data_IF_195507234008
#
_entry.id   IF_195507234008
#
_cell.length_a   1.000
_cell.length_b   1.000
_cell.length_c   1.000
_cell.angle_alpha   90.00
_cell.angle_beta   90.00
_cell.angle_gamma   90.00
#
_symmetry.space_group_name_H-M   'P 1'
#
loop_
_entity.id
_entity.type
_entity.pdbx_description
1 polymer ?
#
# COMPACT_ATOMS: atom_id res chain seq x y z
N UNK A 1 30.43 1.73 -9.81
CA UNK A 1 29.93 3.32 -9.73
C UNK A 1 28.54 3.62 -10.21
N UNK A 2 27.74 2.21 -10.79
CA UNK A 2 26.50 1.65 -10.99
C UNK A 2 25.32 1.32 -9.63
N UNK A 3 25.85 1.16 -8.64
CA UNK A 3 24.93 0.29 -7.74
C UNK A 3 24.22 1.21 -7.25
N UNK A 4 24.66 2.60 -7.27
CA UNK A 4 24.04 3.71 -6.09
C UNK A 4 22.75 3.96 -6.79
N UNK A 5 21.66 3.16 -7.19
CA UNK A 5 20.49 3.91 -7.26
C UNK A 5 19.46 2.61 -8.16
N UNK A 6 20.11 1.71 -8.66
CA UNK A 6 19.31 0.37 -8.66
C UNK A 6 18.35 0.12 -8.05
N UNK A 7 17.18 -0.10 -8.36
CA UNK A 7 15.68 -0.54 -7.61
C UNK A 7 16.09 -1.83 -7.53
N UNK A 8 17.20 -2.63 -6.80
CA UNK A 8 17.29 -4.24 -6.74
C UNK A 8 17.15 -4.36 -5.16
N UNK A 9 16.41 -5.51 -4.96
CA UNK A 9 15.66 -5.72 -3.51
C UNK A 9 17.25 -6.70 -2.99
N UNK A 10 18.03 -7.53 -3.70
CA UNK A 10 19.18 -7.60 -3.28
C UNK A 10 20.26 -6.49 -2.33
N UNK A 11 20.12 -5.47 -3.45
CA UNK A 11 20.92 -4.32 -2.63
C UNK A 11 20.56 -3.46 -1.62
N UNK A 12 18.82 -2.83 -1.60
CA UNK A 12 18.25 -2.24 -0.76
C UNK A 12 17.79 -2.96 0.72
N UNK A 13 17.61 -4.27 0.98
CA UNK A 13 17.35 -5.25 2.02
C UNK A 13 18.53 -5.02 3.03
N UNK A 14 19.40 -5.65 2.53
CA UNK A 14 20.51 -5.56 3.67
C UNK A 14 21.09 -3.80 3.95
N UNK A 15 20.93 -2.88 3.06
CA UNK A 15 20.92 -1.43 3.52
C UNK A 15 19.76 -0.98 4.52
N UNK A 16 18.69 -1.03 4.20
CA UNK A 16 17.36 -0.81 5.19
C UNK A 16 17.36 -1.94 6.81
N UNK A 17 17.81 -3.17 6.81
CA UNK A 17 18.34 -4.07 8.01
C UNK A 17 18.96 -3.32 8.92
N UNK A 18 20.29 -2.63 8.13
CA UNK A 18 20.83 -1.91 9.49
C UNK A 18 20.13 -1.34 10.39
N UNK A 19 19.45 -0.45 9.97
CA UNK A 19 18.05 0.66 11.04
C UNK A 19 17.62 -0.60 12.03
N UNK A 20 17.37 0.00 13.02
CA UNK A 20 16.43 -1.18 13.46
C UNK A 20 14.93 -0.86 13.53
N UNK A 21 14.52 0.48 13.15
CA UNK A 21 12.99 0.90 12.83
C UNK A 21 12.79 -0.09 11.40
N UNK A 22 13.36 -0.22 10.79
CA UNK A 22 13.42 -1.16 9.39
C UNK A 22 13.20 -2.32 9.74
N UNK A 23 14.26 -3.10 10.62
CA UNK A 23 14.01 -4.22 11.27
C UNK A 23 13.24 -4.83 11.88
N UNK A 24 12.49 -4.08 13.01
CA UNK A 24 11.11 -4.26 13.26
C UNK A 24 10.32 -4.83 12.62
N UNK A 25 10.42 -4.20 11.16
CA UNK A 25 9.14 -4.18 10.32
C UNK A 25 9.99 -5.44 8.98
N UNK A 26 10.53 -6.00 9.43
CA UNK A 26 11.73 -6.45 7.89
C UNK A 26 10.55 -7.08 6.50
N UNK A 27 9.46 -7.76 7.01
CA UNK A 27 8.73 -8.56 6.45
C UNK A 27 7.79 -7.10 5.65
N UNK A 28 7.32 -6.25 6.28
CA UNK A 28 6.28 -5.03 5.41
C UNK A 28 7.15 -4.60 4.67
N UNK A 29 8.73 -4.16 4.69
CA UNK A 29 9.95 -3.51 4.35
C UNK A 29 10.17 -4.42 3.11
N UNK A 30 10.37 -5.77 3.11
CA UNK A 30 10.20 -6.69 2.17
C UNK A 30 9.49 -6.61 0.82
N UNK A 31 7.95 -6.76 1.53
CA UNK A 31 6.79 -6.23 0.65
C UNK A 31 6.82 -5.19 0.25
N UNK A 32 6.92 -3.93 0.86
CA UNK A 32 6.60 -2.66 -0.34
C UNK A 32 8.17 -2.27 -1.25
N UNK A 33 9.60 -2.77 -0.53
CA UNK A 33 10.75 -3.08 -1.72
C UNK A 33 10.16 -3.90 -2.38
N UNK A 34 9.44 -4.84 -2.93
CA UNK A 34 9.38 -5.68 -3.58
C UNK A 34 8.40 -4.95 -4.44
N UNK A 35 7.02 -4.10 -4.26
CA UNK A 35 6.22 -3.25 -5.03
C UNK A 35 6.74 -2.19 -5.80
N UNK A 36 7.99 -1.90 -4.72
CA UNK A 36 8.76 -0.75 -5.26
C UNK A 36 9.38 -1.02 -7.03
N UNK A 37 10.36 -1.81 -6.58
CA UNK A 37 10.86 -2.50 -7.95
C UNK A 37 10.42 -3.34 -8.73
N UNK A 38 8.99 -3.63 -8.69
CA UNK A 38 8.29 -4.27 -9.78
C UNK A 38 7.48 -3.02 -9.97
N UNK A 39 7.09 -2.07 -10.03
CA UNK A 39 6.54 -0.38 -10.52
C UNK A 39 7.26 0.65 -11.26
N UNK A 40 8.84 0.30 -10.42
CA UNK A 40 10.18 1.28 -10.79
C UNK A 40 9.88 2.76 -9.86
N UNK A 41 7.94 2.78 -9.29
CA UNK A 41 8.24 4.26 -8.69
C UNK A 41 6.64 3.59 -7.97
N UNK A 42 6.69 4.20 -6.41
CA UNK A 42 5.27 4.13 -5.72
C UNK A 42 4.10 5.16 -6.49
N UNK A 43 3.20 4.87 -6.55
CA UNK A 43 1.98 5.83 -6.71
C UNK A 43 2.11 7.05 -6.17
N UNK A 44 2.49 8.82 -6.66
CA UNK A 44 2.75 9.91 -6.06
C UNK A 44 2.09 10.16 -4.74
N UNK A 45 0.88 9.59 -4.73
CA UNK A 45 0.13 9.73 -3.70
C UNK A 45 -0.56 8.66 -2.60
N UNK A 46 0.74 7.75 -2.70
CA UNK A 46 0.79 6.83 -1.60
C UNK A 46 0.93 7.36 -0.09
N UNK A 47 0.47 7.87 -0.23
CA UNK A 47 0.80 8.88 1.35
C UNK A 47 -0.11 8.51 2.51
N UNK A 48 -0.36 8.17 3.22
CA UNK A 48 -1.35 7.62 4.52
C UNK A 48 -2.33 8.69 4.28
N UNK A 49 -2.19 9.44 4.48
CA UNK A 49 -3.72 10.70 4.48
C UNK A 49 -4.36 11.57 3.23
N UNK A 50 -3.16 11.10 2.15
CA UNK A 50 -2.75 11.67 1.03
C UNK A 50 -4.30 10.68 0.22
N UNK A 51 -3.57 9.60 0.03
CA UNK A 51 -4.23 8.15 -0.27
C UNK A 51 -5.60 8.07 0.16
N UNK A 52 -6.06 8.40 1.40
CA UNK A 52 -7.57 8.05 2.10
C UNK A 52 -8.47 9.18 1.57
N UNK A 53 -7.78 10.77 1.29
CA UNK A 53 -8.67 11.88 1.30
C UNK A 53 -8.88 11.25 -0.35
N UNK A 54 -7.94 10.95 -1.00
CA UNK A 54 -8.49 11.02 -2.68
C UNK A 54 -9.35 9.92 -2.89
N UNK A 55 -9.27 8.84 -2.02
CA UNK A 55 -10.11 7.45 -2.39
C UNK A 55 -11.44 8.16 -1.60
N UNK A 56 -11.41 8.76 -0.57
CA UNK A 56 -12.79 8.88 -0.22
C UNK A 56 -13.52 10.01 -1.12
N UNK A 57 -12.57 11.13 -1.43
CA UNK A 57 -13.44 11.81 -2.34
C UNK A 57 -14.08 11.26 -3.78
N UNK A 58 -13.53 10.42 -3.96
CA UNK A 58 -13.90 9.63 -5.43
C UNK A 58 -14.67 8.18 -5.08
N UNK A 59 -15.06 7.84 -3.81
CA UNK A 59 -16.17 7.34 -3.84
C UNK A 59 -17.33 7.11 -4.14
N UNK A 60 -17.99 8.41 -4.10
CA UNK A 60 -19.45 8.65 -4.87
C UNK A 60 -18.97 8.15 -6.52
N UNK A 61 -17.85 8.50 -6.93
CA UNK A 61 -17.63 8.60 -8.30
C UNK A 61 -17.65 6.75 -8.67
N UNK A 62 -16.82 6.09 -7.93
CA UNK A 62 -16.93 4.84 -8.35
C UNK A 62 -17.91 3.89 -7.87
N UNK A 63 -18.61 4.39 -6.39
CA UNK A 63 -19.96 3.49 -6.62
C UNK A 63 -20.70 4.04 -7.66
N UNK A 64 -21.00 5.38 -8.12
CA UNK A 64 -21.79 5.22 -9.40
C UNK A 64 -21.29 4.71 -10.64
N UNK A 65 -19.97 4.84 -10.81
CA UNK A 65 -19.56 4.33 -11.96
C UNK A 65 -19.60 2.50 -12.37
N UNK A 66 -19.29 1.96 -11.05
CA UNK A 66 -19.30 0.62 -10.81
C UNK A 66 -20.49 -0.20 -10.72
N UNK A 67 -22.22 0.66 -10.59
CA UNK A 67 -23.25 0.47 -9.84
C UNK A 67 -22.98 -0.35 -8.55
N UNK A 68 -22.30 0.11 -7.40
CA UNK A 68 -22.40 -0.42 -6.26
C UNK A 68 -22.93 0.65 -5.00
N UNK A 69 -23.95 -0.42 -4.75
CA UNK A 69 -25.05 0.41 -3.81
C UNK A 69 -24.30 1.64 -2.50
N UNK A 70 -22.91 1.06 -2.38
CA UNK A 70 -22.38 1.70 -1.30
C UNK A 70 -20.68 1.23 -1.48
N UNK A 71 -19.87 2.20 -1.19
CA UNK A 71 -18.38 2.25 -1.14
C UNK A 71 -17.94 2.32 0.21
N UNK A 72 -17.06 1.62 0.81
CA UNK A 72 -16.83 2.43 2.00
C UNK A 72 -14.81 2.39 2.06
N UNK A 73 -14.20 3.92 2.68
CA UNK A 73 -12.89 3.81 2.43
C UNK A 73 -12.79 4.19 3.93
N UNK A 74 -11.90 2.73 4.61
CA UNK A 74 -11.21 2.94 5.73
C UNK A 74 -9.87 2.39 6.24
N UNK A 75 -8.81 3.30 7.14
CA UNK A 75 -8.03 2.60 7.56
C UNK A 75 -7.72 1.15 7.36
N UNK A 76 -6.92 0.30 7.28
CA UNK A 76 -6.21 -0.84 7.56
C UNK A 76 -6.37 -1.50 9.18
N UNK A 77 -5.75 -0.74 10.02
CA UNK A 77 -6.30 -0.65 10.91
C UNK A 77 -8.04 -0.83 11.58
N UNK A 78 -8.30 0.02 11.20
CA UNK A 78 -9.56 0.25 11.69
C UNK A 78 -11.02 -0.52 11.12
N UNK A 79 -10.76 -1.10 9.84
CA UNK A 79 -11.42 -2.26 9.52
C UNK A 79 -12.17 -3.31 10.79
N UNK A 80 -13.45 -2.67 10.41
CA UNK A 80 -14.59 -3.29 11.93
C UNK A 80 -15.18 -4.65 10.89
N UNK A 81 -15.39 -4.38 10.06
CA UNK A 81 -15.96 -5.39 8.74
C UNK A 81 -15.29 -6.03 7.73
N UNK A 82 -13.92 -6.98 7.71
CA UNK A 82 -13.67 -7.74 7.03
C UNK A 82 -13.49 -9.20 7.43
N UNK A 83 -14.49 -9.74 6.77
CA UNK A 83 -14.86 -11.40 6.71
C UNK A 83 -13.60 -12.22 5.98
N UNK A 84 -13.15 -11.81 4.89
CA UNK A 84 -11.98 -12.24 4.16
C UNK A 84 -10.89 -11.85 4.54
N UNK A 85 -10.48 -11.10 5.59
CA UNK A 85 -9.05 -10.40 5.95
C UNK A 85 -8.72 -9.99 4.71
N UNK A 86 -8.83 -9.09 4.24
CA UNK A 86 -8.48 -8.12 3.16
C UNK A 86 -7.39 -6.79 3.48
N UNK A 87 -8.03 -6.40 4.41
CA UNK A 87 -7.50 -5.10 4.37
C UNK A 87 -5.67 -5.89 4.78
N UNK A 88 -5.59 -6.26 6.22
CA UNK A 88 -4.08 -6.80 6.09
C UNK A 88 -3.12 -7.18 4.81
N UNK A 89 -3.76 -7.09 3.13
CA UNK A 89 -3.05 -7.44 2.43
C UNK A 89 -2.88 -6.28 1.80
N UNK A 90 -3.64 -5.12 2.03
CA UNK A 90 -3.58 -3.45 1.69
C UNK A 90 -1.68 -3.23 1.72
N UNK A 91 -1.33 -2.17 0.58
CA UNK A 91 -0.47 -1.16 0.71
C UNK A 91 -0.45 -0.22 0.31
N UNK A 92 0.86 0.75 0.65
CA UNK A 92 0.33 2.40 0.35
C UNK A 92 0.65 2.21 -1.78
N UNK A 93 -0.54 3.19 -1.82
CA UNK A 93 -0.90 2.35 -3.11
C UNK A 93 -1.63 1.71 -3.85
N UNK A 94 -1.56 0.73 -3.16
CA UNK A 94 -2.29 -0.39 -3.45
C UNK A 94 -3.77 -1.25 -1.85
N UNK A 95 -4.50 0.10 -2.73
CA UNK A 95 -5.96 -0.46 -1.48
C UNK A 95 -6.54 -1.96 -1.57
N UNK A 96 -6.47 -2.71 -0.55
CA UNK A 96 -7.39 -3.69 -0.59
C UNK A 96 -8.59 -3.69 -0.92
N UNK A 97 -9.36 -4.53 -1.87
CA UNK A 97 -10.29 -4.27 -2.05
C UNK A 97 -11.70 -5.52 -1.53
N UNK A 98 -12.81 -5.48 -0.86
CA UNK A 98 -13.28 -6.25 -0.76
C UNK A 98 -14.99 -6.27 -1.09
N UNK A 99 -15.12 -7.24 -2.11
CA UNK A 99 -16.68 -6.97 -2.74
C UNK A 99 -17.64 -8.14 -2.05
N UNK A 100 -18.95 -8.02 -1.81
CA UNK A 100 -20.58 -8.81 -1.54
C UNK A 100 -21.52 -8.06 -2.30
#
# INVERSE_FOLDING_TARGET
>A
YEEEGSLNPRILMPRLMKDEQFRRYGKQVSKIISEICKRGELWKYCGRDLEYKILKMLRSYIAKRLQLEKVYVVYEEKAIYDPKGKAAQSMPGRAALYLE
#
